data_IF_659071330878
#
_entry.id   IF_659071330878
#
_cell.length_a   1.000
_cell.length_b   1.000
_cell.length_c   1.000
_cell.angle_alpha   90.00
_cell.angle_beta   90.00
_cell.angle_gamma   90.00
#
_symmetry.space_group_name_H-M   'P 1'
#
loop_
_entity.id
_entity.type
_entity.pdbx_description
1 polymer ?
#
# COMPACT_ATOMS: atom_id res chain seq x y z
N UNK A 1 -2.90 -16.74 -11.61
CA UNK A 1 -3.52 -15.55 -10.95
C UNK A 1 -3.71 -14.46 -11.40
N UNK A 2 -4.70 -13.74 -11.81
CA UNK A 2 -5.12 -12.66 -11.87
C UNK A 2 -5.33 -11.62 -10.89
N UNK A 3 -4.71 -10.31 -11.39
CA UNK A 3 -4.77 -8.62 -10.57
C UNK A 3 -4.35 -7.86 -11.39
N UNK A 4 -5.59 -7.10 -10.53
CA UNK A 4 -5.95 -5.24 -10.97
C UNK A 4 -4.99 -4.73 -10.43
N UNK A 5 -4.35 -3.78 -10.71
CA UNK A 5 -3.62 -2.35 -9.87
C UNK A 5 -4.28 -1.40 -10.64
N UNK A 6 -5.18 -1.18 -9.37
CA UNK A 6 -5.55 0.13 -9.43
C UNK A 6 -4.50 1.42 -8.48
N UNK A 7 -4.13 2.22 -9.17
CA UNK A 7 -3.43 3.07 -9.09
C UNK A 7 -1.50 2.97 -9.54
N UNK A 8 -1.65 3.06 -10.92
CA UNK A 8 -0.09 3.14 -11.60
C UNK A 8 0.89 3.72 -11.24
N UNK A 9 1.18 4.02 -9.34
CA UNK A 9 1.88 4.93 -9.28
C UNK A 9 3.02 4.09 -8.75
N UNK A 10 4.22 4.81 -7.93
CA UNK A 10 5.62 4.17 -7.46
C UNK A 10 5.13 2.57 -6.79
N UNK A 11 4.44 2.55 -6.14
CA UNK A 11 4.13 1.70 -5.41
C UNK A 11 3.34 0.58 -6.00
N UNK A 12 2.14 1.16 -7.12
CA UNK A 12 1.71 -0.27 -8.04
C UNK A 12 2.76 -0.59 -9.11
N UNK A 13 3.29 0.08 -9.38
CA UNK A 13 4.50 -0.53 -10.78
C UNK A 13 5.32 -1.65 -9.97
N UNK A 14 5.96 -0.86 -9.19
CA UNK A 14 6.69 -2.02 -8.15
C UNK A 14 5.87 -3.38 -8.22
N UNK A 15 4.40 -3.37 -7.04
CA UNK A 15 4.10 -4.44 -6.79
C UNK A 15 3.53 -5.56 -8.30
N UNK A 16 3.41 -4.72 -9.27
CA UNK A 16 2.42 -5.23 -10.45
C UNK A 16 4.21 -5.73 -11.46
N UNK A 17 5.03 -5.23 -11.36
CA UNK A 17 6.50 -5.86 -11.85
C UNK A 17 7.04 -7.25 -11.03
N UNK A 18 6.39 -6.86 -9.25
CA UNK A 18 6.80 -8.24 -8.33
C UNK A 18 5.86 -9.19 -8.94
N UNK A 19 4.57 -8.93 -9.00
CA UNK A 19 3.63 -10.82 -9.95
C UNK A 19 3.73 -11.20 -11.06
N UNK A 20 4.13 -9.60 -11.86
CA UNK A 20 4.77 -10.66 -13.25
C UNK A 20 6.21 -11.33 -13.35
N UNK A 21 7.11 -11.10 -12.64
CA UNK A 21 7.99 -11.61 -12.21
C UNK A 21 7.51 -13.62 -11.86
N UNK A 22 6.25 -13.36 -11.25
CA UNK A 22 6.33 -14.32 -10.57
C UNK A 22 5.25 -14.85 -11.76
N UNK A 23 5.11 -14.63 -12.53
CA UNK A 23 4.09 -15.23 -13.67
C UNK A 23 2.34 -15.25 -13.72
N UNK A 24 1.95 -14.41 -12.33
CA UNK A 24 1.04 -13.75 -12.99
C UNK A 24 0.15 -12.59 -13.65
N UNK A 25 -0.99 -13.09 -14.13
CA UNK A 25 -1.42 -12.01 -15.09
C UNK A 25 -2.04 -10.65 -14.52
N UNK A 26 -0.80 -9.58 -14.89
CA UNK A 26 -1.04 -8.17 -14.51
C UNK A 26 -2.07 -7.15 -15.49
N UNK A 27 -3.05 -6.75 -14.82
CA UNK A 27 -3.55 -5.73 -15.17
C UNK A 27 -3.26 -4.82 -14.48
N UNK A 28 -3.19 -3.36 -15.01
CA UNK A 28 -3.27 -1.89 -14.71
C UNK A 28 -4.23 -1.23 -14.96
N UNK A 29 -4.98 -0.75 -14.05
CA UNK A 29 -5.58 0.57 -14.54
C UNK A 29 -5.16 2.17 -13.99
N UNK A 30 -4.68 2.39 -15.60
CA UNK A 30 -3.83 3.65 -15.32
C UNK A 30 -4.59 5.11 -16.75
N UNK A 31 -4.48 5.86 -16.00
CA UNK A 31 -5.15 7.27 -16.71
C UNK A 31 -4.12 8.39 -17.31
N UNK A 32 -4.15 9.12 -18.12
CA UNK A 32 -3.24 9.86 -18.72
C UNK A 32 -1.88 9.41 -19.24
N UNK A 33 -1.23 10.79 -19.52
CA UNK A 33 0.41 10.21 -19.47
C UNK A 33 1.48 8.95 -18.92
N UNK A 34 0.64 8.49 -17.98
CA UNK A 34 0.68 6.94 -17.33
C UNK A 34 0.49 5.93 -17.89
N UNK A 35 -0.81 5.86 -18.75
CA UNK A 35 -1.10 4.84 -18.93
C UNK A 35 -0.34 5.00 -20.59
N UNK A 36 -0.31 5.92 -21.20
CA UNK A 36 0.87 6.45 -22.55
C UNK A 36 2.03 5.59 -21.93
N UNK A 37 2.42 5.86 -20.95
CA UNK A 37 4.13 5.37 -20.58
C UNK A 37 4.20 3.98 -20.91
N UNK A 38 3.31 3.26 -19.94
CA UNK A 38 3.26 2.15 -19.72
C UNK A 38 3.21 1.64 -20.91
N UNK A 39 2.49 1.84 -21.76
CA UNK A 39 1.75 1.12 -22.80
C UNK A 39 2.60 1.33 -24.19
N UNK A 40 3.71 2.32 -24.11
CA UNK A 40 4.98 2.88 -24.83
C UNK A 40 6.08 1.60 -25.06
N UNK A 41 6.51 2.51 -23.21
CA UNK A 41 7.82 2.10 -22.87
C UNK A 41 8.06 0.38 -22.22
N UNK A 42 6.92 -0.42 -21.99
CA UNK A 42 7.30 -1.20 -20.93
C UNK A 42 6.81 -0.71 -19.89
N UNK A 43 7.37 -1.83 -18.51
CA UNK A 43 7.03 -1.66 -16.76
C UNK A 43 8.71 -2.14 -16.57
N UNK A 44 9.16 -1.32 -15.46
CA UNK A 44 10.86 -1.57 -15.07
C UNK A 44 9.86 -1.46 -13.34
N UNK A 45 11.64 -2.54 -12.64
CA UNK A 45 11.40 -2.38 -11.31
C UNK A 45 13.09 -2.20 -11.02
N UNK A 46 13.53 -1.20 -10.56
CA UNK A 46 14.84 -1.27 -9.73
C UNK A 46 15.20 -1.06 -8.61
N UNK A 47 16.31 -0.81 -8.27
CA UNK A 47 16.94 -0.25 -6.88
C UNK A 47 17.50 -1.75 -6.52
N UNK A 48 16.94 -1.60 -5.01
CA UNK A 48 17.39 -2.82 -4.30
C UNK A 48 17.71 -4.15 -4.12
N UNK A 49 16.46 -4.48 -5.15
CA UNK A 49 16.56 -6.55 -5.43
C UNK A 49 16.54 -6.28 -6.94
N UNK A 50 15.89 -7.72 -7.35
CA UNK A 50 16.31 -8.33 -8.40
C UNK A 50 15.67 -7.04 -9.08
N UNK A 51 16.09 -6.46 -10.58
CA UNK A 51 15.41 -5.68 -11.26
C UNK A 51 14.85 -6.74 -12.75
N UNK A 52 13.79 -6.30 -12.68
CA UNK A 52 12.65 -6.88 -14.15
C UNK A 52 12.50 -5.54 -14.54
N UNK A 53 12.30 -6.14 -16.08
CA UNK A 53 11.57 -5.32 -16.80
C UNK A 53 10.69 -6.21 -17.78
N UNK A 54 9.48 -5.69 -18.47
CA UNK A 54 8.86 -6.12 -19.03
C UNK A 54 7.87 -5.68 -20.34
N UNK A 55 8.13 -6.00 -21.43
CA UNK A 55 7.12 -5.27 -22.91
C UNK A 55 6.14 -5.36 -22.57
N UNK A 56 5.31 -4.48 -23.33
CA UNK A 56 4.17 -3.52 -23.01
C UNK A 56 2.62 -5.16 -23.78
N UNK A 57 3.56 -5.99 -23.62
CA UNK A 57 2.33 -7.45 -24.32
C UNK A 57 2.28 -8.58 -22.90
N UNK A 58 3.37 -8.21 -22.34
CA UNK A 58 3.14 -9.23 -21.10
C UNK A 58 1.98 -8.61 -19.90
N UNK A 59 1.33 -7.53 -20.21
CA UNK A 59 0.61 -7.19 -19.22
C UNK A 59 -0.84 -6.19 -20.10
N UNK A 60 -1.89 -5.90 -19.15
CA UNK A 60 -2.96 -5.53 -19.99
C UNK A 60 -3.08 -3.55 -19.10
N UNK A 61 -3.42 -3.40 -19.97
CA UNK A 61 -3.56 -1.44 -19.40
C UNK A 61 -4.77 -0.89 -19.97
N UNK A 62 -5.75 -0.75 -18.69
CA UNK A 62 -6.92 -0.43 -18.58
C UNK A 62 -7.24 1.30 -18.39
N UNK A 63 -7.63 1.57 -19.31
CA UNK A 63 -8.23 3.31 -19.15
C UNK A 63 -9.48 3.58 -18.66
N UNK A 64 -10.19 2.72 -18.84
CA UNK A 64 -11.46 2.70 -18.60
C UNK A 64 -12.30 1.08 -17.59
N UNK A 65 -13.33 1.40 -16.92
CA UNK A 65 -13.49 0.16 -16.52
C UNK A 65 -14.70 -0.77 -16.62
N UNK A 66 -15.25 0.11 -18.12
CA UNK A 66 -16.23 -0.83 -19.26
C UNK A 66 -15.81 -1.17 -19.57
N UNK A 67 -14.22 -1.05 -20.08
CA UNK A 67 -13.28 -2.34 -21.55
C UNK A 67 -12.66 -3.51 -20.76
N UNK A 68 -12.95 -3.72 -19.27
CA UNK A 68 -12.64 -4.64 -18.66
C UNK A 68 -13.55 -5.88 -19.03
N UNK A 69 -12.90 -7.38 -18.81
CA UNK A 69 -13.77 -8.12 -19.13
C UNK A 69 -14.63 -8.66 -17.84
N UNK A 70 -16.01 -9.38 -17.83
CA UNK A 70 -16.40 -10.31 -16.48
C UNK A 70 -15.41 -11.43 -15.98
N UNK A 71 -15.44 -10.89 -14.65
CA UNK A 71 -15.12 -12.85 -13.69
C UNK A 71 -13.90 -12.31 -14.32
N UNK A 72 -12.51 -11.25 -14.14
CA UNK A 72 -11.22 -11.21 -14.73
C UNK A 72 -10.39 -11.44 -13.19
N UNK A 73 -10.69 -10.86 -12.12
CA UNK A 73 -9.39 -11.11 -10.93
C UNK A 73 -9.84 -11.81 -9.69
N UNK A 74 -8.80 -12.05 -9.40
CA UNK A 74 -8.82 -13.07 -8.24
C UNK A 74 -8.53 -11.73 -6.99
N UNK A 75 -7.69 -10.83 -7.73
CA UNK A 75 -7.04 -9.60 -6.79
C UNK A 75 -7.42 -8.20 -7.00
N UNK A 76 -7.82 -7.27 -6.21
CA UNK A 76 -7.35 -6.15 -6.96
C UNK A 76 -6.26 -5.41 -6.00
N UNK A 77 -5.20 -4.81 -6.05
CA UNK A 77 -4.66 -4.24 -5.70
C UNK A 77 -4.94 -2.43 -5.44
N UNK A 78 -5.15 -2.06 -3.99
CA UNK A 78 -5.62 -0.58 -4.39
C UNK A 78 -4.02 0.13 -4.00
N UNK A 79 -3.56 1.19 -4.78
CA UNK A 79 -2.46 1.40 -4.86
C UNK A 79 -2.04 3.04 -5.23
N UNK A 80 -3.83 4.00 -5.61
CA UNK A 80 -3.53 4.82 -5.79
C UNK A 80 -3.57 5.61 -4.24
N UNK A 81 -3.94 7.28 -4.38
CA UNK A 81 -3.67 8.10 -3.51
C UNK A 81 -5.23 8.01 -2.83
N UNK A 82 -5.59 8.17 -1.41
CA UNK A 82 -6.24 8.03 -0.39
C UNK A 82 -7.54 8.96 -0.62
N UNK A 83 -7.29 10.24 -1.31
CA UNK A 83 -8.19 10.77 -1.74
C UNK A 83 -9.46 10.43 -2.98
N UNK A 84 -8.91 9.44 -3.69
CA UNK A 84 -9.46 8.65 -5.16
C UNK A 84 -10.64 7.48 -4.22
N UNK A 85 -10.43 7.19 -2.70
CA UNK A 85 -10.76 5.83 -2.34
C UNK A 85 -12.67 5.85 -2.53
N UNK A 86 -13.28 7.01 -2.32
CA UNK A 86 -15.11 7.32 -2.33
C UNK A 86 -14.95 6.80 -3.77
N UNK A 87 -14.00 7.39 -4.63
CA UNK A 87 -14.78 7.34 -6.10
C UNK A 87 -14.26 5.93 -7.03
N UNK A 88 -13.20 5.37 -6.65
CA UNK A 88 -12.42 4.11 -6.83
C UNK A 88 -13.25 2.69 -6.10
N UNK A 89 -13.68 3.05 -4.95
CA UNK A 89 -14.90 2.24 -4.41
C UNK A 89 -15.98 1.90 -5.21
N UNK A 90 -16.67 3.03 -5.20
CA UNK A 90 -17.84 3.25 -6.09
C UNK A 90 -17.88 2.80 -7.40
N UNK A 91 -16.57 3.10 -8.21
CA UNK A 91 -16.49 2.07 -9.56
C UNK A 91 -16.05 1.20 -9.25
N UNK A 92 -15.40 0.76 -8.38
CA UNK A 92 -15.48 -0.77 -8.54
C UNK A 92 -16.90 -1.32 -7.83
N UNK A 93 -17.76 -1.26 -6.72
CA UNK A 93 -19.04 -1.90 -7.19
C UNK A 93 -19.79 -1.86 -8.25
N UNK A 94 -19.74 -0.48 -9.12
CA UNK A 94 -20.57 -0.48 -9.96
C UNK A 94 -19.91 -1.33 -11.20
N UNK A 95 -18.92 -1.79 -10.94
CA UNK A 95 -18.36 -2.98 -11.68
C UNK A 95 -17.94 -4.61 -11.28
N UNK A 96 -18.83 -4.87 -10.38
CA UNK A 96 -18.48 -6.21 -9.72
C UNK A 96 -18.43 -7.11 -10.55
N UNK A 97 -18.99 -7.31 -11.65
CA UNK A 97 -18.93 -8.25 -12.72
C UNK A 97 -17.58 -8.69 -13.52
N UNK A 98 -16.43 -7.99 -13.24
CA UNK A 98 -15.13 -7.89 -13.45
C UNK A 98 -14.51 -8.35 -11.85
N UNK A 99 -15.09 -8.72 -11.34
CA UNK A 99 -14.74 -9.28 -9.86
C UNK A 99 -14.97 -10.86 -9.90
N UNK A 100 -13.74 -11.85 -9.99
CA UNK A 100 -14.17 -13.76 -10.01
C UNK A 100 -14.86 -13.49 -8.42
N UNK A 101 -15.63 -14.70 -7.76
CA UNK A 101 -16.15 -14.99 -6.92
C UNK A 101 -15.03 -14.93 -5.87
N UNK A 102 -15.27 -14.16 -4.60
CA UNK A 102 -13.94 -14.18 -3.96
C UNK A 102 -13.06 -13.85 -3.85
N UNK A 103 -12.77 -12.83 -5.05
CA UNK A 103 -12.18 -11.90 -5.08
C UNK A 103 -11.82 -10.92 -3.89
N UNK A 104 -10.38 -11.04 -4.01
CA UNK A 104 -9.87 -9.87 -2.52
C UNK A 104 -9.20 -8.65 -3.21
N UNK A 105 -9.61 -7.64 -2.10
CA UNK A 105 -9.21 -6.22 -2.39
C UNK A 105 -8.31 -5.46 -1.26
N UNK A 106 -6.68 -5.38 -1.79
CA UNK A 106 -5.54 -4.96 -0.33
C UNK A 106 -5.31 -3.80 -0.92
N UNK A 107 -5.58 -3.26 0.21
CA UNK A 107 -5.31 -1.89 0.18
C UNK A 107 -3.91 -1.38 0.15
N UNK A 108 -3.04 -1.20 -0.10
CA UNK A 108 -1.03 -0.71 -0.18
C UNK A 108 -1.53 0.86 0.07
N UNK A 109 -2.22 1.31 0.39
CA UNK A 109 -1.60 3.30 0.85
C UNK A 109 -2.14 3.24 2.13
N UNK A 110 -1.02 4.51 2.28
CA UNK A 110 -0.37 4.57 3.74
C UNK A 110 -1.43 5.65 4.49
N UNK A 111 -1.73 5.27 5.88
CA UNK A 111 -2.88 6.01 6.59
C UNK A 111 -3.89 4.89 7.57
N UNK A 112 -4.85 5.02 8.31
CA UNK A 112 -5.47 4.13 8.97
C UNK A 112 -6.72 4.73 8.35
N UNK A 113 -7.59 3.41 8.23
CA UNK A 113 -9.20 3.27 7.91
C UNK A 113 -9.30 3.39 6.52
N UNK A 114 -8.46 3.48 5.72
CA UNK A 114 -8.61 3.02 4.33
C UNK A 114 -9.66 2.37 3.65
N UNK A 115 -9.68 1.30 4.70
CA UNK A 115 -10.99 0.09 3.83
C UNK A 115 -12.42 0.58 4.15
N UNK A 116 -12.92 1.63 4.91
CA UNK A 116 -13.96 2.23 5.19
C UNK A 116 -14.88 2.96 4.00
N UNK A 117 -14.24 3.20 3.06
CA UNK A 117 -15.15 3.33 1.72
C UNK A 117 -15.23 2.03 0.85
N UNK A 118 -14.47 0.83 1.39
CA UNK A 118 -14.36 0.02 0.44
C UNK A 118 -15.65 -1.20 1.26
N UNK A 119 -15.19 -0.56 2.41
CA UNK A 119 -16.60 -1.65 3.19
C UNK A 119 -18.42 -1.31 3.22
N UNK A 120 -18.56 0.14 3.16
CA UNK A 120 -19.68 0.10 2.19
C UNK A 120 -20.26 -0.45 1.22
N UNK A 121 -19.48 -1.12 0.34
CA UNK A 121 -19.97 -2.12 -1.10
C UNK A 121 -19.93 -3.64 -1.05
N UNK A 122 -18.37 -3.31 -0.31
CA UNK A 122 -17.77 -5.24 -0.62
C UNK A 122 -17.86 -5.40 1.52
N UNK A 123 -18.02 -7.16 1.34
CA UNK A 123 -17.69 -7.90 2.79
C UNK A 123 -16.55 -7.57 3.26
N UNK A 124 -16.39 -7.69 4.72
CA UNK A 124 -15.08 -7.86 5.68
C UNK A 124 -14.46 -8.94 4.86
N UNK A 125 -14.85 -9.69 4.63
CA UNK A 125 -14.20 -10.80 3.87
C UNK A 125 -13.68 -10.91 2.42
N UNK A 126 -13.88 -9.79 1.91
CA UNK A 126 -13.31 -9.43 0.50
C UNK A 126 -12.11 -8.22 0.73
N UNK A 127 -12.17 -7.01 1.83
CA UNK A 127 -11.41 -5.90 1.45
C UNK A 127 -10.41 -5.95 3.29
N UNK A 128 -8.81 -6.27 2.64
CA UNK A 128 -8.02 -6.29 3.55
C UNK A 128 -6.88 -4.91 3.06
N UNK A 129 -5.93 -4.97 4.31
CA UNK A 129 -4.80 -3.71 4.26
C UNK A 129 -3.58 -4.16 4.01
N UNK A 130 -2.74 -3.60 3.85
CA UNK A 130 -1.02 -3.96 3.64
C UNK A 130 -0.62 -2.54 4.49
N UNK A 131 0.38 -2.88 5.62
CA UNK A 131 1.49 -2.29 5.90
C UNK A 131 2.80 -2.40 5.15
N UNK A 132 2.61 -1.25 4.15
CA UNK A 132 3.71 -0.96 3.53
C UNK A 132 5.05 0.04 4.45
N UNK A 133 6.44 -0.42 4.47
CA UNK A 133 7.50 0.25 4.83
C UNK A 133 8.36 0.89 3.73
N UNK A 134 8.50 -0.68 3.06
CA UNK A 134 9.29 -0.33 1.24
C UNK A 134 9.13 1.02 1.07
N UNK A 135 10.06 1.39 0.61
CA UNK A 135 10.33 2.86 -0.14
C UNK A 135 10.48 2.70 -1.16
N UNK A 136 9.54 3.39 -2.30
CA UNK A 136 9.05 3.11 -3.83
C UNK A 136 9.03 4.89 -4.11
N UNK A 137 10.02 5.12 -5.00
CA UNK A 137 10.00 6.01 -5.86
C UNK A 137 9.66 5.83 -7.26
N UNK A 138 9.51 7.04 -8.05
CA UNK A 138 9.18 6.97 -9.66
C UNK A 138 9.96 7.67 -10.57
N UNK A 139 11.47 7.50 -10.70
CA UNK A 139 12.44 8.02 -11.45
C UNK A 139 11.68 8.49 -12.88
N UNK A 140 11.17 8.01 -13.90
CA UNK A 140 10.20 7.79 -14.91
C UNK A 140 8.62 6.91 -15.02
N UNK A 141 7.58 7.41 -15.68
CA UNK A 141 6.44 7.36 -15.49
C UNK A 141 5.99 5.60 -15.53
N UNK A 142 6.64 4.95 -16.16
CA UNK A 142 7.08 3.26 -16.11
C UNK A 142 8.22 2.56 -15.49
N UNK A 143 8.72 3.15 -14.52
CA UNK A 143 9.88 2.76 -13.73
C UNK A 143 9.53 2.98 -12.07
N UNK A 144 9.55 1.87 -11.65
CA UNK A 144 9.27 2.01 -10.22
C UNK A 144 11.03 1.52 -9.99
N UNK A 145 10.99 2.14 -8.52
CA UNK A 145 12.54 2.11 -7.51
C UNK A 145 12.41 1.79 -6.14
N UNK A 146 12.45 0.87 -5.83
CA UNK A 146 12.79 0.30 -4.80
C UNK A 146 13.94 1.07 -3.82
N UNK A 147 13.54 2.23 -3.00
CA UNK A 147 14.79 2.89 -2.72
C UNK A 147 15.16 2.84 -0.81
N UNK A 148 14.04 1.75 -0.17
CA UNK A 148 14.27 1.61 0.74
C UNK A 148 13.54 0.41 1.44
N UNK A 149 13.86 -0.10 1.83
CA UNK A 149 13.46 -1.57 2.85
C UNK A 149 14.04 -1.82 3.92
N UNK A 150 13.07 -2.22 5.23
CA UNK A 150 13.13 -1.88 6.27
C UNK A 150 12.44 -3.19 6.95
N UNK A 151 11.43 -3.32 6.74
CA UNK A 151 10.76 -4.59 7.62
C UNK A 151 9.76 -5.42 5.94
N UNK A 152 9.32 -6.65 6.63
CA UNK A 152 8.13 -7.08 5.71
C UNK A 152 7.18 -6.29 5.23
N UNK A 153 6.76 -6.27 3.71
CA UNK A 153 4.98 -5.78 4.09
C UNK A 153 4.16 -6.98 4.69
N UNK A 154 3.48 -6.61 5.53
CA UNK A 154 2.02 -7.36 6.18
C UNK A 154 0.84 -6.84 5.75
N UNK A 155 -0.29 -7.92 5.31
CA UNK A 155 -1.36 -8.44 4.97
C UNK A 155 -2.15 -7.96 6.34
N UNK A 156 -2.75 -8.64 6.03
CA UNK A 156 -4.20 -8.42 7.18
C UNK A 156 -5.08 -7.54 7.35
N UNK A 157 -6.29 -7.85 8.21
CA UNK A 157 -7.41 -6.98 8.10
C UNK A 157 -7.40 -6.33 9.31
N UNK A 158 -8.10 -5.14 9.16
CA UNK A 158 -8.58 -4.52 10.45
C UNK A 158 -10.12 -5.11 10.95
N UNK A 159 -10.61 -5.41 10.03
CA UNK A 159 -12.14 -6.26 10.24
C UNK A 159 -12.08 -7.24 11.42
N UNK A 160 -11.05 -7.76 11.53
CA UNK A 160 -10.58 -8.90 12.46
C UNK A 160 -11.44 -10.21 12.10
N UNK A 161 -10.90 -10.43 10.63
CA UNK A 161 -11.24 -11.35 9.58
C UNK A 161 -9.76 -11.96 9.71
N UNK A 162 -9.98 -13.33 9.34
CA UNK A 162 -8.47 -14.52 9.29
C UNK A 162 -7.84 -13.94 8.08
N UNK A 163 -6.76 -13.38 7.73
CA UNK A 163 -6.18 -13.12 6.96
C UNK A 163 -5.04 -14.56 6.02
N UNK A 164 -5.22 -15.84 6.11
CA UNK A 164 -5.17 -16.72 5.79
C UNK A 164 -5.69 -16.82 4.21
N UNK A 165 -6.70 -16.48 4.03
CA UNK A 165 -6.65 -16.30 2.27
C UNK A 165 -5.77 -15.65 1.34
N UNK A 166 -5.25 -14.56 2.11
CA UNK A 166 -3.61 -14.07 1.55
C UNK A 166 -2.72 -14.66 1.37
N UNK A 167 -2.35 -15.88 1.86
CA UNK A 167 -1.14 -16.40 2.07
C UNK A 167 -0.26 -16.72 0.80
N UNK A 168 -1.02 -16.76 -0.25
CA UNK A 168 -0.41 -17.72 -1.31
C UNK A 168 0.07 -15.74 -1.94
N UNK A 169 -0.66 -14.71 -2.33
CA UNK A 169 -0.26 -13.69 -2.95
C UNK A 169 0.99 -12.83 -1.96
N UNK A 170 1.06 -13.65 -0.73
CA UNK A 170 2.27 -13.06 0.47
C UNK A 170 3.43 -13.56 -0.27
N UNK A 171 3.11 -14.77 -0.21
CA UNK A 171 4.42 -15.65 -0.78
C UNK A 171 4.80 -14.86 -2.31
N UNK A 172 3.74 -14.92 -3.29
CA UNK A 172 3.99 -14.24 -4.42
C UNK A 172 5.22 -13.20 -4.37
N UNK A 173 4.60 -12.25 -3.85
CA UNK A 173 5.11 -10.85 -3.34
C UNK A 173 6.36 -11.18 -2.64
N UNK A 174 6.85 -12.38 -1.83
CA UNK A 174 8.42 -12.82 -1.15
C UNK A 174 9.18 -13.36 -2.19
N UNK A 175 8.41 -14.49 -3.15
CA UNK A 175 9.36 -14.51 -3.86
C UNK A 175 9.77 -13.75 -5.18
N UNK A 176 8.98 -12.36 -5.09
CA UNK A 176 9.59 -11.24 -6.13
C UNK A 176 10.74 -10.74 -5.67
N UNK A 177 11.39 -11.03 -4.18
CA UNK A 177 12.29 -10.33 -3.38
C UNK A 177 12.07 -9.48 -2.50
N UNK A 178 10.76 -8.85 -2.57
CA UNK A 178 10.12 -8.03 -1.16
C UNK A 178 9.41 -9.15 -0.18
N UNK A 179 10.24 -8.95 0.90
CA UNK A 179 9.61 -10.02 1.96
C UNK A 179 7.70 -9.73 2.19
N UNK A 180 6.99 -10.54 2.34
CA UNK A 180 6.06 -10.49 2.76
C UNK A 180 4.63 -11.15 3.23
N UNK A 181 4.21 -11.01 4.85
CA UNK A 181 3.83 -11.63 5.96
C UNK A 181 2.50 -11.60 5.96
N UNK A 182 1.83 -12.27 6.08
CA UNK A 182 0.48 -12.43 7.14
C UNK A 182 0.47 -12.04 7.88
N UNK A 183 -0.61 -11.07 8.76
CA UNK A 183 -0.69 -10.51 10.22
C UNK A 183 -2.05 -11.01 10.97
N UNK A 184 -2.36 -11.39 11.98
CA UNK A 184 -3.66 -10.94 12.04
C UNK A 184 -3.90 -9.92 12.90
N UNK A 185 -2.69 -9.04 13.75
CA UNK A 185 -2.59 -7.88 14.10
C UNK A 185 -2.08 -6.87 13.33
N UNK A 186 -2.34 -6.51 12.11
CA UNK A 186 -2.18 -5.48 11.12
C UNK A 186 -2.52 -4.04 11.85
N UNK A 187 -3.68 -4.18 12.38
CA UNK A 187 -3.66 -2.93 13.32
C UNK A 187 -2.51 -2.02 13.82
N UNK A 188 -2.14 -3.19 14.79
CA UNK A 188 -0.85 -2.29 16.02
C UNK A 188 0.15 -2.09 14.98
N UNK A 189 0.49 -2.73 13.62
CA UNK A 189 1.29 -1.85 13.06
C UNK A 189 1.51 -1.12 11.80
N UNK A 190 -0.19 -1.18 11.56
CA UNK A 190 -0.35 0.12 10.75
C UNK A 190 -0.36 1.54 12.48
N UNK A 191 -1.05 1.52 13.29
CA UNK A 191 -0.75 2.24 14.18
C UNK A 191 0.70 2.80 14.57
N UNK A 192 1.57 2.09 14.08
CA UNK A 192 2.73 2.10 14.76
C UNK A 192 3.49 2.80 13.59
N UNK A 193 2.73 2.53 12.73
CA UNK A 193 3.67 3.24 11.65
C UNK A 193 2.85 4.68 11.26
N UNK A 194 1.75 4.98 11.89
CA UNK A 194 1.26 6.24 12.32
C UNK A 194 2.04 6.67 12.93
N UNK A 195 2.62 6.61 14.32
CA UNK A 195 3.31 7.62 14.81
C UNK A 195 4.09 7.63 14.27
N UNK A 196 4.74 7.17 13.59
CA UNK A 196 6.22 7.56 12.68
C UNK A 196 5.79 8.57 11.48
N UNK A 197 4.78 8.52 10.86
CA UNK A 197 4.40 9.00 9.63
C UNK A 197 3.90 10.48 10.11
N UNK A 198 2.78 10.48 11.08
CA UNK A 198 2.40 11.96 11.57
C UNK A 198 3.40 13.04 12.41
N UNK A 199 4.50 12.13 13.34
CA UNK A 199 5.48 12.90 14.27
C UNK A 199 6.70 13.51 13.36
N UNK A 200 6.94 12.75 12.19
CA UNK A 200 8.27 12.53 11.37
C UNK A 200 7.80 13.78 9.87
N UNK A 201 7.26 13.52 9.02
CA UNK A 201 6.97 13.48 7.54
C UNK A 201 6.67 15.06 7.51
N UNK A 202 5.64 15.46 8.68
CA UNK A 202 5.30 17.06 8.20
C UNK A 202 6.15 17.88 8.87
N UNK A 203 7.04 17.51 9.66
CA UNK A 203 7.90 18.34 10.49
C UNK A 203 9.39 18.60 9.51
N UNK A 204 9.77 17.28 8.83
CA UNK A 204 10.41 16.94 7.95
C UNK A 204 10.37 18.48 6.48
N UNK A 205 9.66 18.33 6.00
CA UNK A 205 8.65 18.86 5.12
C UNK A 205 8.66 20.42 5.52
N UNK A 206 8.23 20.98 6.91
CA UNK A 206 7.93 22.26 6.78
C UNK A 206 9.32 22.65 7.34
N UNK A 207 10.21 21.93 7.84
CA UNK A 207 11.58 22.19 8.78
C UNK A 207 12.80 22.26 7.27
N UNK A 208 12.02 21.45 6.13
CA UNK A 208 12.98 21.40 5.45
C UNK A 208 14.65 20.55 5.60
N UNK A 209 14.57 19.43 6.55
CA UNK A 209 15.54 18.67 6.76
C UNK A 209 15.67 16.94 7.24
N UNK A 210 16.57 16.41 7.22
CA UNK A 210 16.64 15.09 7.82
C UNK A 210 15.70 14.75 9.02
N UNK A 211 15.09 13.43 9.04
CA UNK A 211 14.62 12.80 10.52
C UNK A 211 15.70 13.27 11.40
N UNK A 212 17.16 12.54 11.42
CA UNK A 212 18.01 12.88 12.04
C UNK A 212 18.26 14.18 13.06
N UNK A 213 17.82 15.27 12.20
CA UNK A 213 17.63 16.43 12.43
C UNK A 213 17.19 17.58 13.07
N UNK A 214 15.51 16.80 13.04
CA UNK A 214 14.35 16.70 13.95
C UNK A 214 14.70 16.72 15.21
N UNK A 215 15.54 15.92 15.82
CA UNK A 215 16.18 15.22 16.91
C UNK A 215 17.34 15.87 17.65
N UNK A 216 17.90 16.43 17.19
CA UNK A 216 19.03 17.29 17.53
C UNK A 216 18.29 18.37 17.99
N UNK A 217 17.22 18.96 17.56
CA UNK A 217 16.74 20.72 18.49
C UNK A 217 15.99 20.24 18.92
N UNK A 218 15.56 20.69 20.36
CA UNK A 218 14.70 20.54 21.29
C UNK A 218 13.17 20.85 21.28
N UNK A 219 13.17 22.02 20.34
CA UNK A 219 11.61 22.81 19.69
C UNK A 219 11.41 21.49 18.61
N UNK A 220 11.90 21.18 17.97
CA UNK A 220 11.16 20.12 17.16
C UNK A 220 10.81 18.81 17.59
N UNK A 221 11.71 18.29 18.26
CA UNK A 221 12.10 17.23 19.54
C UNK A 221 10.43 17.43 20.54
N UNK A 222 10.24 18.62 21.29
CA UNK A 222 9.27 18.97 21.68
C UNK A 222 7.70 18.93 21.19
N UNK A 223 7.97 19.34 20.07
CA UNK A 223 6.44 18.95 19.17
C UNK A 223 6.32 17.32 18.80
N UNK A 224 7.73 16.71 18.32
CA UNK A 224 7.33 15.24 17.72
C UNK A 224 6.73 14.57 19.03
N UNK A 225 7.37 14.75 20.48
CA UNK A 225 6.65 14.26 21.60
C UNK A 225 5.59 14.65 21.49
N UNK A 226 5.12 15.90 21.49
CA UNK A 226 3.65 15.99 21.58
C UNK A 226 3.08 15.61 20.67
N UNK A 227 3.01 15.17 19.37
CA UNK A 227 2.51 14.44 18.30
C UNK A 227 2.36 13.19 18.38
N UNK A 228 3.30 12.69 19.39
CA UNK A 228 3.21 10.95 19.65
C UNK A 228 2.32 10.53 20.90
N UNK A 229 2.04 11.73 21.56
CA UNK A 229 1.24 11.96 22.77
C UNK A 229 -0.41 11.79 22.49
N UNK A 230 -0.24 13.10 21.97
CA UNK A 230 -1.84 13.11 21.35
C UNK A 230 -2.52 11.30 20.19
N UNK A 231 -1.86 11.31 19.17
CA UNK A 231 -1.42 9.75 18.85
C UNK A 231 -1.92 8.34 19.72
N UNK A 232 -1.13 8.19 21.06
CA UNK A 232 -1.38 7.44 21.72
C UNK A 232 -2.76 7.45 22.49
N UNK A 233 -3.14 9.06 22.79
CA UNK A 233 -4.87 9.36 23.68
C UNK A 233 -5.53 8.82 22.26
N UNK A 234 -5.93 9.10 20.96
CA UNK A 234 -6.50 8.66 20.24
C UNK A 234 -6.56 7.40 19.57
N UNK A 235 -5.20 6.26 19.97
CA UNK A 235 -5.33 5.10 19.77
C UNK A 235 -5.96 4.26 21.04
N UNK A 236 -5.79 5.19 22.47
CA UNK A 236 -7.14 4.37 23.66
C UNK A 236 -7.75 4.83 23.53
N UNK A 237 -8.36 6.45 22.93
CA UNK A 237 -9.89 6.33 22.88
C UNK A 237 -10.67 5.51 21.77
N UNK A 238 -9.99 4.87 21.01
CA UNK A 238 -10.06 4.18 19.24
C UNK A 238 -10.36 3.13 20.05
N UNK A 239 -10.25 2.10 21.00
CA UNK A 239 -10.05 0.92 21.32
C UNK A 239 -8.79 0.75 20.37
N UNK A 240 -7.80 0.75 19.93
CA UNK A 240 -7.21 -0.28 19.02
C UNK A 240 -5.83 0.12 20.11
N UNK A 241 -4.42 -0.61 19.50
CA UNK A 241 -3.50 -0.68 20.65
C UNK A 241 -2.23 -1.01 19.12
N UNK A 242 -1.24 -0.11 19.71
CA UNK A 242 -0.01 -0.45 18.76
C UNK A 242 1.45 -1.19 19.56
N UNK A 243 2.71 -1.17 18.86
CA UNK A 243 3.26 -1.81 19.21
C UNK A 243 3.86 -1.99 20.49
N UNK A 244 3.42 -0.67 21.32
CA UNK A 244 4.30 -0.24 22.74
C UNK A 244 3.03 0.04 23.57
N UNK A 245 3.08 -0.03 24.87
CA UNK A 245 2.39 0.38 25.70
C UNK A 245 2.17 1.38 26.08
N UNK A 246 3.19 2.83 25.89
CA UNK A 246 3.18 4.03 26.03
C UNK A 246 3.90 4.84 25.38
N UNK A 247 3.59 6.56 25.03
CA UNK A 247 4.56 7.54 24.63
C UNK A 247 5.63 7.19 25.06
N UNK A 248 6.02 7.12 26.28
CA UNK A 248 7.71 6.97 26.76
C UNK A 248 8.52 5.87 26.54
N UNK A 249 7.77 4.84 26.37
CA UNK A 249 8.72 3.77 25.65
C UNK A 249 8.60 3.86 24.00
N UNK A 250 7.96 4.34 23.55
CA UNK A 250 8.00 5.16 21.70
C UNK A 250 8.95 5.88 21.28
N UNK A 251 8.69 7.10 22.35
CA UNK A 251 10.16 7.74 22.68
C UNK A 251 11.90 7.55 22.36
N UNK A 252 11.71 6.15 23.56
CA UNK A 252 13.19 6.83 23.50
C UNK A 252 13.80 5.53 22.36
N UNK A 253 12.73 5.58 20.85
CA UNK A 253 13.22 4.66 20.24
C UNK A 253 13.64 5.97 18.84
N UNK A 254 13.34 7.29 19.41
CA UNK A 254 13.27 8.33 18.49
C UNK A 254 14.17 9.34 18.92
#
# INVERSE_FOLDING_TARGET
MNILIDGSGAVGLGLGASMLSQKAQVSFYATGKTATAIKENGLKRTGLFKHYSFTPDEYQVYTNYDDIPSESFDYVFICSKTVANNDISKKLANHKNILKNNCKIIIFQNGFGNDEPFLRYFSKKEVYCARVITGFSRPQRHISEITVYTEPILLGSLQNVDPEPLTEIAQMISASGINCEISHEIDKYLWAKMLYNCALNPLGVILNCTYGKLTENEYSKNIMNNIIEEIFEVIKKSEYSTLWDSPEEYKKLI
#
